data_IF_749338702439
#
_entry.id   IF_749338702439
#
_cell.length_a   1.000
_cell.length_b   1.000
_cell.length_c   1.000
_cell.angle_alpha   90.00
_cell.angle_beta   90.00
_cell.angle_gamma   90.00
#
_symmetry.space_group_name_H-M   'P 1'
#
loop_
_entity.id
_entity.type
_entity.pdbx_description
1 polymer ?
#
# COMPACT_ATOMS: atom_id res chain seq x y z
N UNK A 1 3.73 -1.87 18.00
CA UNK A 1 2.53 -2.36 16.95
C UNK A 1 2.24 -0.74 15.82
N UNK A 2 1.97 -0.63 14.82
CA UNK A 2 1.41 0.07 14.10
C UNK A 2 2.31 0.41 12.75
N UNK A 3 2.20 1.60 11.94
CA UNK A 3 2.72 1.95 10.72
C UNK A 3 4.17 2.22 10.76
N UNK A 4 4.60 1.55 10.27
CA UNK A 4 6.51 1.38 10.07
C UNK A 4 6.66 2.23 8.81
N UNK A 5 7.41 2.92 9.00
CA UNK A 5 7.42 3.83 7.60
C UNK A 5 8.94 3.73 7.17
N UNK A 6 9.40 3.59 6.01
CA UNK A 6 10.89 3.54 5.17
C UNK A 6 11.15 4.80 4.83
N UNK A 7 11.99 5.34 5.41
CA UNK A 7 12.02 6.75 4.65
C UNK A 7 13.32 6.81 3.89
N UNK A 8 14.18 5.85 3.83
CA UNK A 8 15.82 5.41 3.35
C UNK A 8 16.34 7.22 3.10
N UNK A 9 17.08 7.11 1.27
CA UNK A 9 17.58 8.09 1.60
C UNK A 9 16.64 9.11 0.51
N UNK A 10 16.77 10.36 0.99
CA UNK A 10 16.08 11.58 -0.13
C UNK A 10 16.44 11.55 -1.63
N UNK A 11 15.73 11.61 -1.95
CA UNK A 11 16.49 11.68 -3.26
C UNK A 11 16.91 13.03 -3.81
N UNK A 12 17.91 13.37 -4.44
CA UNK A 12 18.37 15.29 -4.30
C UNK A 12 18.18 14.81 -6.02
N UNK A 13 17.73 16.09 -7.01
CA UNK A 13 17.79 16.06 -7.92
C UNK A 13 19.64 16.61 -8.27
N UNK A 14 19.88 15.96 -9.65
CA UNK A 14 21.17 16.64 -9.81
C UNK A 14 21.24 17.88 -10.19
N UNK A 15 22.12 18.33 -9.90
CA UNK A 15 22.42 20.15 -9.93
C UNK A 15 21.94 20.89 -11.93
N UNK A 16 21.08 21.34 -11.68
CA UNK A 16 20.61 21.64 -13.16
C UNK A 16 19.66 20.90 -13.70
N UNK A 17 18.98 19.74 -12.94
CA UNK A 17 18.45 18.83 -14.05
C UNK A 17 16.97 18.61 -12.75
N UNK A 18 15.81 18.42 -13.36
CA UNK A 18 14.88 18.08 -13.19
C UNK A 18 14.01 16.45 -12.64
N UNK A 19 15.20 15.57 -13.35
CA UNK A 19 15.31 14.18 -13.17
C UNK A 19 14.34 13.90 -11.71
N UNK A 20 12.86 13.35 -12.44
CA UNK A 20 11.83 12.44 -11.55
C UNK A 20 12.41 10.90 -10.82
N UNK A 21 12.85 10.89 -9.56
CA UNK A 21 13.44 9.78 -9.45
C UNK A 21 13.14 9.23 -7.89
N UNK A 22 12.13 10.12 -7.53
CA UNK A 22 11.29 10.05 -6.28
C UNK A 22 10.33 8.65 -6.32
N UNK A 23 10.05 7.79 -5.05
CA UNK A 23 8.56 7.45 -5.33
C UNK A 23 7.46 7.83 -5.48
N UNK A 24 7.31 9.09 -5.03
CA UNK A 24 6.15 9.63 -5.36
C UNK A 24 5.94 10.02 -6.87
N UNK A 25 7.19 10.39 -7.88
CA UNK A 25 7.00 10.19 -8.92
C UNK A 25 6.38 9.33 -10.03
N UNK A 26 6.02 8.13 -9.88
CA UNK A 26 6.16 6.41 -9.71
C UNK A 26 4.63 5.94 -9.39
N UNK A 27 4.83 6.79 -8.05
CA UNK A 27 3.78 5.83 -7.44
C UNK A 27 2.20 5.63 -7.99
N UNK A 28 1.00 5.10 -7.67
CA UNK A 28 -0.36 5.13 -8.05
C UNK A 28 -0.87 5.30 -7.22
N UNK A 29 -1.83 7.21 -7.31
CA UNK A 29 -2.54 7.96 -6.48
C UNK A 29 -4.51 7.24 -6.39
N UNK A 30 -4.50 6.80 -7.75
CA UNK A 30 -5.90 6.48 -7.55
C UNK A 30 -6.38 5.02 -6.88
N UNK A 31 -6.14 4.95 -5.59
CA UNK A 31 -6.04 3.82 -4.63
C UNK A 31 -8.06 3.68 -4.64
N UNK A 32 -7.84 2.41 -4.54
CA UNK A 32 -9.24 1.90 -3.69
C UNK A 32 -8.88 1.89 -1.95
N UNK A 33 -9.79 2.31 -1.19
CA UNK A 33 -9.52 2.28 0.04
C UNK A 33 -10.65 2.17 0.76
N UNK A 34 -9.80 1.30 1.46
CA UNK A 34 -11.30 0.71 2.82
C UNK A 34 -11.21 1.53 4.07
N UNK A 35 -12.41 1.68 4.53
CA UNK A 35 -12.64 2.62 5.64
C UNK A 35 -13.29 1.29 7.22
N UNK A 36 -12.49 1.39 8.56
CA UNK A 36 -12.63 0.67 9.49
C UNK A 36 -13.72 -0.25 9.79
N UNK A 37 -15.03 0.66 9.52
CA UNK A 37 -16.64 0.51 9.84
C UNK A 37 -17.40 -0.03 8.82
N UNK A 38 -16.55 -0.17 7.71
CA UNK A 38 -17.02 -1.57 6.62
C UNK A 38 -17.22 -2.55 7.09
N UNK A 39 -18.04 -3.09 6.49
CA UNK A 39 -17.88 -4.64 6.84
C UNK A 39 -17.36 -5.52 5.98
N UNK A 40 -16.88 -6.53 6.25
CA UNK A 40 -15.64 -7.47 5.59
C UNK A 40 -16.42 -8.25 4.29
N UNK A 41 -17.78 -8.03 4.39
CA UNK A 41 -18.50 -8.78 2.97
C UNK A 41 -18.55 -7.09 1.92
N UNK A 42 -18.64 -5.96 2.26
CA UNK A 42 -18.47 -4.84 1.59
C UNK A 42 -17.01 -4.84 0.91
N UNK A 43 -16.06 -5.08 1.71
CA UNK A 43 -14.35 -5.20 0.94
C UNK A 43 -14.56 -6.69 -0.23
N UNK A 44 -15.07 -7.69 0.46
CA UNK A 44 -15.12 -8.85 -0.92
C UNK A 44 -15.65 -8.73 -1.85
N UNK A 45 -17.02 -8.09 -1.64
CA UNK A 45 -17.97 -7.33 -2.66
C UNK A 45 -16.57 -6.30 -3.80
N UNK A 46 -16.12 -5.50 -3.40
CA UNK A 46 -14.89 -4.51 -3.87
C UNK A 46 -13.52 -5.57 -4.45
N UNK A 47 -13.50 -5.87 -3.94
CA UNK A 47 -12.05 -6.73 -4.39
C UNK A 47 -12.69 -7.88 -5.40
N UNK A 48 -13.42 -8.49 -5.63
CA UNK A 48 -14.01 -8.90 -6.72
C UNK A 48 -14.25 -8.28 -7.54
N UNK A 49 -15.41 -6.80 -7.87
CA UNK A 49 -15.42 -6.42 -8.83
C UNK A 49 -14.60 -5.48 -9.32
N UNK A 50 -13.52 -4.92 -8.77
CA UNK A 50 -12.02 -3.97 -8.95
C UNK A 50 -11.05 -4.82 -9.25
N UNK A 51 -11.46 -6.28 -9.22
CA UNK A 51 -9.93 -7.63 -9.50
C UNK A 51 -8.94 -7.25 -8.60
N UNK A 52 -9.06 -7.20 -7.41
CA UNK A 52 -7.54 -6.65 -6.67
C UNK A 52 -7.43 -6.89 -5.39
N UNK A 53 -6.31 -7.50 -5.07
CA UNK A 53 -6.18 -8.96 -4.07
C UNK A 53 -6.20 -7.90 -2.29
N UNK A 54 -6.32 -7.12 -2.23
CA UNK A 54 -6.64 -5.92 -0.61
C UNK A 54 -6.25 -4.64 -1.03
N UNK A 55 -6.75 -3.80 0.06
CA UNK A 55 -6.25 -2.40 -0.31
C UNK A 55 -5.97 -1.79 1.26
N UNK A 56 -5.35 -0.02 1.10
CA UNK A 56 -5.36 0.00 2.56
C UNK A 56 -6.78 0.80 3.17
N UNK A 57 -6.71 0.75 5.06
CA UNK A 57 -7.41 1.40 5.43
C UNK A 57 -7.09 2.37 5.99
N UNK A 58 -7.91 3.30 5.74
CA UNK A 58 -8.02 4.96 6.05
C UNK A 58 -8.66 5.21 7.34
N UNK A 59 -8.44 6.11 7.69
CA UNK A 59 -9.37 6.62 9.19
C UNK A 59 -10.38 8.04 7.81
N UNK A 60 -10.96 8.79 8.61
CA UNK A 60 -12.05 9.80 7.96
C UNK A 60 -11.10 11.02 7.68
N UNK A 61 -9.27 11.18 8.48
CA UNK A 61 -8.41 11.88 8.14
C UNK A 61 -7.42 11.79 6.48
N UNK A 62 -7.84 10.15 6.38
CA UNK A 62 -6.93 9.86 5.06
C UNK A 62 -5.21 9.29 5.95
N UNK A 63 -5.45 8.66 7.31
CA UNK A 63 -4.95 7.94 7.55
C UNK A 63 -4.76 6.93 7.97
N UNK A 64 -3.27 5.93 7.48
CA UNK A 64 -3.34 4.63 7.19
C UNK A 64 -3.81 4.23 8.77
N UNK A 65 -4.33 3.50 9.00
CA UNK A 65 -4.99 2.49 9.81
C UNK A 65 -4.43 0.77 10.03
N UNK A 66 -4.76 0.36 8.53
CA UNK A 66 -4.68 -0.68 8.49
C UNK A 66 -4.35 -1.16 6.76
N UNK A 67 -4.12 -2.93 6.75
CA UNK A 67 -4.42 -3.49 5.39
C UNK A 67 -5.66 -4.57 5.87
N UNK A 68 -6.08 -4.12 4.38
CA UNK A 68 -7.47 -5.58 4.56
C UNK A 68 -7.06 -6.27 3.11
N UNK A 69 -6.85 -7.83 3.10
CA UNK A 69 -6.56 -8.76 2.41
C UNK A 69 -7.68 -9.74 1.62
N UNK A 70 -7.36 -10.29 0.67
CA UNK A 70 -8.18 -11.69 0.48
C UNK A 70 -8.02 -12.64 1.63
N UNK A 71 -6.52 -12.58 1.89
CA UNK A 71 -6.63 -13.43 2.99
C UNK A 71 -7.56 -13.81 4.54
N UNK A 72 -7.32 -11.64 4.77
CA UNK A 72 -7.70 -11.82 5.96
C UNK A 72 -9.59 -12.23 5.75
N UNK A 73 -10.31 -12.04 4.65
CA UNK A 73 -11.63 -12.03 4.26
C UNK A 73 -11.97 -13.42 4.54
N UNK A 74 -10.85 -14.57 3.84
CA UNK A 74 -11.36 -16.06 3.62
C UNK A 74 -10.85 -16.55 4.82
N UNK A 75 -9.83 -15.84 5.81
CA UNK A 75 -9.88 -16.21 7.42
C UNK A 75 -11.37 -16.05 8.00
N UNK A 76 -11.97 -15.40 7.67
CA UNK A 76 -13.19 -14.53 8.39
C UNK A 76 -14.13 -15.65 7.97
N UNK A 77 -14.42 -15.38 6.78
CA UNK A 77 -15.36 -16.92 6.12
C UNK A 77 -15.50 -17.90 7.09
N UNK A 78 -13.82 -18.52 6.90
CA UNK A 78 -14.07 -19.58 8.02
C UNK A 78 -14.18 -19.63 9.34
N UNK A 79 -13.89 -18.45 10.34
CA UNK A 79 -14.71 -18.54 11.57
C UNK A 79 -16.31 -18.49 11.30
N UNK A 80 -16.44 -17.47 10.87
CA UNK A 80 -18.19 -17.12 10.72
C UNK A 80 -18.81 -18.27 10.61
N UNK A 81 -18.08 -19.03 9.53
CA UNK A 81 -18.78 -20.66 9.38
C UNK A 81 -18.58 -21.41 10.26
N UNK A 82 -17.73 -21.87 11.22
CA UNK A 82 -17.29 -22.18 12.56
C UNK A 82 -18.39 -21.71 13.11
N UNK A 83 -19.06 -20.81 13.75
CA UNK A 83 -19.44 -20.34 14.51
C UNK A 83 -21.03 -19.60 14.57
N UNK A 84 -21.53 -20.08 13.10
CA UNK A 84 -22.55 -19.10 12.79
C UNK A 84 -22.99 -17.78 12.85
N UNK A 85 -21.92 -17.00 12.60
CA UNK A 85 -22.09 -15.47 12.87
C UNK A 85 -22.01 -15.10 11.36
N UNK A 86 -23.26 -14.10 11.16
CA UNK A 86 -23.78 -13.22 10.16
C UNK A 86 -22.42 -12.37 9.74
N UNK A 87 -22.20 -12.74 8.47
CA UNK A 87 -20.87 -11.48 7.94
C UNK A 87 -21.36 -10.33 8.05
N UNK A 88 -22.31 -9.85 7.94
CA UNK A 88 -22.55 -8.73 7.72
C UNK A 88 -22.38 -7.47 8.98
N UNK A 89 -22.13 -7.98 10.07
CA UNK A 89 -21.72 -7.60 11.29
C UNK A 89 -20.49 -7.65 11.76
N UNK A 90 -19.60 -7.63 10.55
CA UNK A 90 -17.90 -8.36 10.77
C UNK A 90 -17.61 -7.02 10.38
N UNK A 91 -16.65 -5.88 11.34
CA UNK A 91 -16.06 -5.24 10.95
C UNK A 91 -14.70 -5.16 10.07
N UNK A 92 -13.94 -4.41 9.44
CA UNK A 92 -13.00 -4.31 8.72
C UNK A 92 -11.69 -3.63 9.73
N UNK A 93 -12.36 -3.16 10.84
CA UNK A 93 -11.23 -2.47 11.81
C UNK A 93 -10.55 -4.50 12.76
N UNK A 94 -11.60 -5.06 13.23
CA UNK A 94 -11.34 -6.09 13.90
C UNK A 94 -10.56 -7.16 13.35
N UNK A 95 -10.39 -7.43 11.69
CA UNK A 95 -9.54 -8.15 11.30
C UNK A 95 -8.58 -8.10 10.25
N UNK A 96 -8.37 -6.27 10.12
CA UNK A 96 -7.47 -5.89 9.15
C UNK A 96 -6.14 -6.00 9.37
N UNK A 97 -4.66 -5.92 9.08
CA UNK A 97 -3.63 -6.10 9.44
C UNK A 97 -3.31 -5.11 9.84
N UNK A 98 -2.65 -4.04 11.28
CA UNK A 98 -2.49 -3.44 11.87
C UNK A 98 -1.28 -3.10 11.57
N UNK A 99 -0.08 -4.00 11.76
CA UNK A 99 1.02 -3.51 11.35
C UNK A 99 1.52 -3.63 10.06
N UNK A 100 1.03 -2.46 9.43
CA UNK A 100 1.87 -2.48 8.17
C UNK A 100 3.29 -1.33 7.93
N UNK A 101 4.02 -1.79 7.16
CA UNK A 101 5.30 -1.06 6.39
C UNK A 101 5.02 -0.41 5.34
N UNK A 102 5.20 0.94 5.37
CA UNK A 102 5.18 1.95 4.28
C UNK A 102 5.82 2.45 4.26
N UNK A 103 6.13 3.51 2.94
CA UNK A 103 7.19 4.21 2.35
C UNK A 103 6.97 5.58 2.06
N UNK A 104 8.22 6.53 2.52
CA UNK A 104 8.17 7.50 2.49
C UNK A 104 8.16 8.27 0.90
N UNK A 105 7.25 9.12 0.33
CA UNK A 105 6.72 9.33 -1.13
C UNK A 105 8.27 9.74 -2.04
N UNK A 106 8.86 10.72 -0.66
CA UNK A 106 10.65 11.47 -1.15
C UNK A 106 11.39 10.29 -1.23
N UNK A 107 11.26 9.19 -0.95
CA UNK A 107 12.66 7.67 -1.06
C UNK A 107 13.35 7.60 -2.86
N UNK A 108 13.78 7.84 -2.51
CA UNK A 108 14.79 7.04 -4.00
C UNK A 108 13.99 5.88 -4.53
N UNK A 109 13.59 6.11 -5.89
CA UNK A 109 13.07 4.76 -6.39
C UNK A 109 13.66 3.33 -6.05
N UNK A 110 14.98 3.57 -6.42
CA UNK A 110 15.76 2.30 -6.69
C UNK A 110 16.19 1.56 -5.15
N UNK A 111 16.38 2.87 -4.01
CA UNK A 111 15.79 2.37 -2.68
C UNK A 111 14.68 1.12 -2.52
N UNK A 112 13.35 1.64 -3.12
CA UNK A 112 12.51 1.23 -3.13
C UNK A 112 12.43 -0.15 -3.29
N UNK A 113 13.44 -0.68 -4.66
CA UNK A 113 13.70 -1.71 -5.18
C UNK A 113 13.99 -2.35 -4.55
N UNK A 114 15.40 -1.96 -3.62
CA UNK A 114 16.11 -2.64 -2.47
C UNK A 114 14.82 -3.61 -1.43
N UNK A 115 13.94 -2.69 -0.98
CA UNK A 115 13.10 -3.28 -0.26
C UNK A 115 11.96 -4.15 -0.62
N UNK A 116 11.89 -4.20 -2.13
CA UNK A 116 11.01 -5.03 -2.55
C UNK A 116 12.03 -6.11 -2.67
N UNK A 117 13.14 -6.54 -3.38
CA UNK A 117 14.24 -7.64 -2.43
C UNK A 117 14.18 -8.27 -1.47
N UNK A 118 14.10 -7.21 -0.21
CA UNK A 118 14.58 -7.84 1.23
C UNK A 118 12.85 -8.00 1.79
N UNK A 119 12.08 -7.57 1.63
CA UNK A 119 10.37 -7.59 2.25
C UNK A 119 9.94 -8.73 1.53
N UNK A 120 9.72 -9.24 0.53
CA UNK A 120 8.20 -10.08 -0.02
C UNK A 120 7.35 -9.60 -0.69
N UNK A 121 7.12 -8.13 0.04
CA UNK A 121 6.01 -7.26 -0.56
C UNK A 121 6.23 -7.15 -1.81
N UNK A 122 4.87 -7.09 -2.69
CA UNK A 122 4.49 -6.65 -3.89
C UNK A 122 4.49 -5.52 -3.82
N UNK A 123 3.65 -4.51 -2.94
CA UNK A 123 3.77 -2.98 -3.16
C UNK A 123 3.68 -2.50 -1.74
N UNK A 124 3.73 -1.08 -1.94
CA UNK A 124 3.56 -0.80 -0.40
C UNK A 124 3.13 0.86 -0.50
N UNK A 125 2.19 0.88 0.81
CA UNK A 125 1.86 1.88 1.06
C UNK A 125 2.37 3.44 0.79
N UNK A 126 2.48 4.61 0.02
CA UNK A 126 3.57 5.23 0.27
C UNK A 126 2.54 6.83 1.46
N UNK A 127 2.97 7.04 2.63
CA UNK A 127 2.10 8.09 3.59
C UNK A 127 3.42 9.36 3.60
N UNK A 128 2.91 10.48 3.46
CA UNK A 128 3.65 11.87 3.67
C UNK A 128 2.33 12.59 4.21
N UNK A 129 3.56 13.10 5.83
CA UNK A 129 2.72 13.59 6.74
C UNK A 129 1.45 12.97 7.17
N UNK A 130 1.37 11.75 7.31
CA UNK A 130 0.77 10.83 8.03
C UNK A 130 -0.21 10.55 7.04
N UNK A 131 -0.39 10.80 6.14
CA UNK A 131 -1.84 10.71 5.07
C UNK A 131 -1.01 9.64 4.00
N UNK A 132 -2.05 8.86 3.40
CA UNK A 132 -1.66 8.01 2.93
C UNK A 132 -1.81 8.97 1.14
N UNK A 133 -1.01 8.64 0.56
CA UNK A 133 -0.61 9.51 -1.14
C UNK A 133 -0.67 8.85 -2.32
N UNK A 134 -0.10 7.50 -1.89
CA UNK A 134 -0.53 6.28 -3.08
C UNK A 134 0.37 5.27 -2.38
N UNK A 135 0.23 4.36 -3.79
CA UNK A 135 0.69 3.15 -3.35
C UNK A 135 1.40 2.68 -4.88
N UNK A 136 3.37 1.94 -4.20
CA UNK A 136 4.17 1.90 -5.46
C UNK A 136 4.43 -0.16 -5.47
N UNK A 137 4.38 -0.24 -6.55
CA UNK A 137 4.35 -1.17 -6.72
C UNK A 137 5.79 -2.33 -7.30
N UNK A 138 6.01 -3.26 -7.23
CA UNK A 138 7.18 -3.84 -8.56
C UNK A 138 6.83 -3.29 -9.94
N UNK A 139 5.44 -3.24 -10.09
CA UNK A 139 5.61 -3.03 -11.53
C UNK A 139 6.16 -1.52 -12.07
N UNK A 140 5.95 -0.85 -11.12
CA UNK A 140 5.71 0.89 -10.79
C UNK A 140 7.20 1.22 -10.85
N UNK A 141 8.43 0.11 -10.10
CA UNK A 141 9.55 0.35 -10.28
C UNK A 141 10.22 -0.24 -11.71
N UNK A 142 9.57 -1.34 -12.36
CA UNK A 142 10.08 -1.33 -13.64
C UNK A 142 10.12 -0.10 -14.56
N UNK A 143 8.94 0.53 -14.52
CA UNK A 143 8.19 1.17 -15.35
C UNK A 143 9.31 2.59 -14.95
N UNK A 144 9.63 2.47 -14.07
CA UNK A 144 10.64 3.69 -13.43
C UNK A 144 12.23 3.62 -14.30
N UNK A 145 12.45 1.93 -13.81
CA UNK A 145 13.98 1.91 -14.60
C UNK A 145 13.76 2.35 -15.89
N UNK A 146 12.51 1.41 -16.55
CA UNK A 146 12.43 1.95 -17.84
C UNK A 146 13.16 3.80 -18.38
N UNK A 147 12.06 3.94 -17.95
CA UNK A 147 12.35 5.71 -18.06
C UNK A 147 13.59 5.97 -17.59
N UNK A 148 13.90 5.39 -16.91
CA UNK A 148 15.34 6.15 -16.78
C UNK A 148 16.57 5.58 -17.25
N UNK A 149 17.01 4.43 -17.79
CA UNK A 149 17.90 3.61 -18.92
C UNK A 149 18.17 5.06 -19.51
N UNK A 150 19.50 4.33 -19.45
CA UNK A 150 20.52 5.39 -20.49
C UNK A 150 21.22 6.44 -19.48
N UNK A 151 20.30 6.35 -18.03
CA UNK A 151 21.30 7.49 -17.35
C UNK A 151 21.94 6.95 -16.28
N UNK A 152 22.37 7.88 -15.71
CA UNK A 152 23.50 7.22 -13.99
C UNK A 152 22.43 6.78 -13.18
N UNK A 153 22.26 5.03 -12.76
CA UNK A 153 21.56 4.69 -11.76
C UNK A 153 21.96 5.04 -10.73
N UNK A 154 23.20 5.47 -10.69
CA UNK A 154 24.29 5.61 -9.39
C UNK A 154 23.72 6.98 -8.58
#
# INVERSE_FOLDING_TARGET
>A
MGIKSYVGRRAKPAKGTTEQITVSDYMTTDLIKFKPDQSVLEVMNTLIKKRISGGPVVNDKNELVGIISEGDCIKQISVSRYYNQPMEDVKVADHMAKEVETIDGNMNVFDAADLFLKSKHRRFPIVQDGKLVGQISQKDVLKAALKLKGRSWR
#
